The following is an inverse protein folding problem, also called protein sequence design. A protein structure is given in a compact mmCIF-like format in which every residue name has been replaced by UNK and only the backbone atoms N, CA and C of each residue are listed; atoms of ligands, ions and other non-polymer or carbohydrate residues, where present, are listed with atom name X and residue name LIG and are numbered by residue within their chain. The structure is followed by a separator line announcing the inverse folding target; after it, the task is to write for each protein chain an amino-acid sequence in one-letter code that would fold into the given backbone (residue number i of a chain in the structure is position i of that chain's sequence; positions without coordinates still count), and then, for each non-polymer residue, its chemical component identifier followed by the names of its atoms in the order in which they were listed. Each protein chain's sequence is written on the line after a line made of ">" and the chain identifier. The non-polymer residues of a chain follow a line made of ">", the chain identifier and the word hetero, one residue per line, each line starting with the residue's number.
data_IF_713542600854
#
_entry.id   IF_713542600854
#
_cell.length_a   1.000
_cell.length_b   1.000
_cell.length_c   1.000
_cell.angle_alpha   90.00
_cell.angle_beta   90.00
_cell.angle_gamma   90.00
#
_symmetry.space_group_name_H-M   'P 1'
#
loop_
_entity.id
_entity.type
_entity.pdbx_description
1 polymer ?
#
# COMPACT_ATOMS: atom_id res chain seq x y z
N UNK A 1 -3.29 6.12 0.45
CA UNK A 1 -2.51 4.52 0.54
C UNK A 1 -2.45 3.92 -1.10
N UNK A 2 -3.24 3.99 -1.99
CA UNK A 2 -3.53 3.47 -2.97
C UNK A 2 -3.13 3.87 -4.69
N UNK A 3 -3.18 4.97 -4.68
CA UNK A 3 -3.04 6.38 -5.71
C UNK A 3 -3.22 6.09 -7.51
N UNK A 4 -4.12 4.94 -7.26
CA UNK A 4 -4.48 4.55 -8.81
C UNK A 4 -2.53 3.64 -9.05
N UNK A 5 -1.88 3.45 -8.80
CA UNK A 5 -1.09 2.55 -8.95
C UNK A 5 -1.45 1.92 -10.39
N UNK A 6 -2.51 1.12 -10.14
CA UNK A 6 -2.52 0.37 -10.83
C UNK A 6 -2.36 1.21 -12.75
N UNK A 7 -2.60 2.15 -12.54
CA UNK A 7 -3.26 3.41 -13.49
C UNK A 7 -1.68 3.68 -13.84
N UNK A 8 -0.62 3.91 -13.39
CA UNK A 8 0.67 4.52 -13.88
C UNK A 8 1.08 4.29 -15.40
N UNK A 9 0.95 2.94 -15.39
CA UNK A 9 1.36 2.71 -17.04
C UNK A 9 0.56 3.38 -18.15
N UNK A 10 -0.65 4.01 -17.45
CA UNK A 10 -1.40 4.83 -18.44
C UNK A 10 -0.84 6.01 -18.98
N UNK A 11 -0.34 6.65 -17.83
CA UNK A 11 0.05 7.89 -17.83
C UNK A 11 0.84 8.36 -18.71
N UNK A 12 1.87 8.06 -19.29
CA UNK A 12 2.65 8.39 -20.77
C UNK A 12 1.79 8.14 -21.79
N UNK A 13 0.71 7.49 -22.16
CA UNK A 13 -0.04 7.56 -23.05
C UNK A 13 -1.15 8.39 -23.26
N UNK A 14 -1.88 8.56 -21.99
CA UNK A 14 -2.29 10.01 -21.88
C UNK A 14 -1.64 11.47 -22.26
N UNK A 15 -0.66 11.29 -21.53
CA UNK A 15 0.33 12.45 -22.27
C UNK A 15 0.79 12.99 -23.58
N UNK A 16 1.00 12.04 -24.14
CA UNK A 16 1.64 11.49 -25.40
C UNK A 16 0.40 12.14 -26.10
N UNK A 17 -1.08 11.72 -26.41
CA UNK A 17 -2.02 12.16 -26.99
C UNK A 17 -2.96 13.51 -26.37
N UNK A 18 -2.69 14.26 -25.39
CA UNK A 18 -2.78 15.29 -24.68
C UNK A 18 -2.35 16.25 -25.21
N UNK A 19 -0.71 15.98 -25.75
CA UNK A 19 0.38 16.53 -26.60
C UNK A 19 0.00 16.84 -27.80
N UNK A 20 -0.05 15.64 -28.60
CA UNK A 20 -0.84 15.92 -30.17
C UNK A 20 -2.15 16.16 -30.30
N UNK A 21 -3.09 16.31 -29.33
CA UNK A 21 -4.39 17.02 -29.11
C UNK A 21 -3.85 18.40 -29.17
N UNK A 22 -3.15 18.70 -28.45
CA UNK A 22 -2.85 20.39 -27.99
C UNK A 22 -1.89 20.76 -29.47
N UNK A 23 -1.42 20.25 -29.71
CA UNK A 23 -0.45 20.50 -31.05
C UNK A 23 -1.19 20.76 -31.95
N UNK A 24 -2.01 19.62 -32.58
CA UNK A 24 -3.40 20.00 -33.30
C UNK A 24 -4.40 21.24 -33.39
N UNK A 25 -4.78 21.25 -31.86
CA UNK A 25 -5.44 22.89 -31.93
C UNK A 25 -5.08 23.89 -31.94
N UNK A 26 -3.62 23.50 -31.63
CA UNK A 26 -2.61 24.87 -31.37
C UNK A 26 -2.04 25.58 -32.84
N UNK A 27 -2.18 24.35 -33.72
CA UNK A 27 -1.86 24.18 -35.06
C UNK A 27 -2.06 24.98 -36.17
N UNK A 28 -3.10 26.08 -35.92
CA UNK A 28 -3.57 27.05 -36.48
C UNK A 28 -2.71 28.45 -36.84
N UNK A 29 -2.78 29.74 -37.65
CA UNK A 29 -1.82 30.91 -37.70
C UNK A 29 -2.95 32.10 -36.99
N UNK A 30 -2.86 32.01 -35.77
CA UNK A 30 -3.92 33.06 -35.21
C UNK A 30 -3.00 34.10 -35.02
N UNK A 31 -3.45 35.73 -34.79
CA UNK A 31 -2.45 36.74 -35.12
C UNK A 31 -1.37 37.23 -33.85
N UNK A 32 -0.72 37.69 -33.95
CA UNK A 32 0.24 37.37 -33.41
C UNK A 32 0.28 37.75 -32.19
N UNK A 33 -0.56 38.90 -31.50
CA UNK A 33 -0.68 39.61 -30.42
C UNK A 33 -1.32 38.12 -29.48
N UNK A 34 -2.45 37.62 -30.62
CA UNK A 34 -3.60 36.72 -29.67
C UNK A 34 -3.03 35.04 -29.14
N UNK A 35 -1.91 35.15 -30.48
CA UNK A 35 -0.44 34.05 -30.36
C UNK A 35 0.33 33.75 -28.82
N UNK A 36 0.78 34.89 -28.94
CA UNK A 36 1.50 36.08 -27.80
C UNK A 36 0.78 35.18 -26.34
N UNK A 37 -0.64 36.10 -26.06
CA UNK A 37 -1.48 35.95 -25.09
C UNK A 37 -1.80 34.45 -24.71
N UNK A 38 -1.88 33.70 -25.56
CA UNK A 38 -2.21 32.63 -25.55
C UNK A 38 -0.93 31.79 -24.90
N UNK A 39 0.26 31.64 -25.83
CA UNK A 39 1.34 30.96 -25.16
C UNK A 39 1.75 31.58 -23.88
N UNK A 40 1.82 32.64 -23.23
CA UNK A 40 1.40 32.98 -22.00
C UNK A 40 0.49 32.81 -21.07
N UNK A 41 -0.59 32.44 -21.38
CA UNK A 41 -1.83 31.78 -20.29
C UNK A 41 -1.40 30.43 -20.35
N UNK A 42 -0.88 29.68 -21.63
CA UNK A 42 -0.71 28.13 -21.46
C UNK A 42 0.44 27.87 -20.41
N UNK A 43 1.53 28.66 -20.69
CA UNK A 43 3.16 28.48 -19.96
C UNK A 43 2.59 29.02 -18.17
N UNK A 44 1.95 29.90 -17.81
CA UNK A 44 1.02 30.56 -16.59
C UNK A 44 0.43 29.08 -15.81
N UNK A 45 -0.45 28.78 -16.87
CA UNK A 45 -1.55 27.46 -16.26
C UNK A 45 -0.40 26.23 -16.15
N UNK A 46 0.05 25.52 -17.03
CA UNK A 46 1.11 24.94 -16.79
C UNK A 46 1.72 24.70 -15.96
N UNK A 47 2.54 26.08 -15.56
CA UNK A 47 2.97 26.16 -14.23
C UNK A 47 2.40 25.99 -12.62
N UNK A 48 1.30 26.80 -12.59
CA UNK A 48 0.52 26.40 -11.97
C UNK A 48 0.18 25.09 -11.79
N UNK A 49 -0.17 24.26 -12.59
CA UNK A 49 -0.72 22.99 -12.61
C UNK A 49 0.26 22.31 -11.56
N UNK A 50 1.45 22.50 -12.31
CA UNK A 50 3.03 21.92 -12.07
C UNK A 50 3.10 22.21 -10.39
N UNK A 51 3.36 23.28 -10.38
CA UNK A 51 3.04 23.68 -8.84
C UNK A 51 2.44 23.23 -7.51
N UNK A 52 1.16 22.78 -8.16
CA UNK A 52 -0.05 22.24 -7.63
C UNK A 52 0.27 21.09 -7.42
N UNK A 53 0.50 20.16 -8.66
CA UNK A 53 1.37 19.03 -8.01
C UNK A 53 1.91 18.18 -7.68
N UNK A 54 3.16 19.30 -7.94
CA UNK A 54 4.07 19.15 -6.38
C UNK A 54 3.92 19.26 -5.28
N UNK A 55 3.06 20.18 -4.95
CA UNK A 55 2.63 20.24 -3.45
C UNK A 55 1.78 19.31 -3.08
N UNK A 56 0.64 18.43 -3.84
CA UNK A 56 0.04 17.73 -3.20
C UNK A 56 0.76 16.05 -3.33
N UNK A 57 1.21 16.27 -4.30
CA UNK A 57 2.48 15.45 -4.23
C UNK A 57 3.26 15.24 -3.24
N UNK A 58 3.47 15.83 -2.93
CA UNK A 58 4.45 15.95 -1.80
C UNK A 58 3.85 15.68 0.07
N UNK A 59 3.00 16.37 -0.28
CA UNK A 59 2.28 16.01 1.24
C UNK A 59 1.58 14.44 0.90
N UNK A 60 0.81 13.90 -0.36
CA UNK A 60 0.76 12.14 -0.35
C UNK A 60 1.58 11.66 -0.01
N UNK A 61 2.93 12.09 -0.13
CA UNK A 61 4.16 11.16 -0.10
C UNK A 61 4.59 11.18 0.79
N UNK A 62 4.84 12.32 1.83
CA UNK A 62 5.30 12.39 3.26
C UNK A 62 4.29 11.10 4.18
N UNK A 63 3.19 11.35 3.76
CA UNK A 63 1.98 10.73 4.62
C UNK A 63 2.20 9.35 4.26
N UNK A 64 1.99 8.62 3.32
CA UNK A 64 2.23 7.31 2.68
C UNK A 64 3.56 7.05 3.53
N UNK A 65 4.66 7.73 3.16
CA UNK A 65 6.07 7.52 4.13
C UNK A 65 5.93 7.26 5.31
N UNK A 66 5.22 7.96 6.06
CA UNK A 66 4.80 8.31 7.74
C UNK A 66 3.97 6.56 8.07
N UNK A 67 3.26 6.57 7.59
CA UNK A 67 2.66 5.29 7.38
C UNK A 67 3.13 4.04 7.08
N UNK A 68 3.90 3.88 6.01
CA UNK A 68 4.54 2.59 6.06
C UNK A 68 5.76 2.52 6.90
N UNK A 69 6.41 3.84 7.74
CA UNK A 69 6.98 3.39 8.61
C UNK A 69 6.99 3.18 9.60
N UNK A 70 5.83 4.00 9.97
CA UNK A 70 4.75 3.58 11.64
C UNK A 70 4.67 2.29 11.84
N UNK A 71 3.88 1.23 10.87
CA UNK A 71 2.95 0.83 10.50
C UNK A 71 4.13 -0.50 10.14
N UNK A 72 4.05 -0.85 9.07
CA UNK A 72 5.33 -2.08 8.51
C UNK A 72 6.47 -1.91 8.94
N UNK A 73 7.33 -0.91 9.17
CA UNK A 73 8.43 -1.09 9.36
C UNK A 73 8.81 -1.10 10.74
N UNK A 74 7.87 -0.45 11.51
CA UNK A 74 7.92 -0.50 12.84
C UNK A 74 7.35 -1.85 13.38
N UNK A 75 6.46 -2.46 12.99
CA UNK A 75 6.02 -3.57 13.48
C UNK A 75 7.01 -5.00 12.67
N UNK A 76 8.08 -4.95 11.55
CA UNK A 76 8.92 -6.03 11.21
C UNK A 76 9.90 -5.57 12.06
N UNK A 77 10.74 -4.52 12.62
CA UNK A 77 11.36 -4.29 13.87
C UNK A 77 11.11 -4.78 15.16
N UNK A 78 9.96 -4.71 15.24
CA UNK A 78 9.48 -5.48 16.51
C UNK A 78 9.93 -6.85 16.17
N UNK A 79 9.08 -7.42 15.23
CA UNK A 79 9.11 -8.91 15.42
C UNK A 79 10.69 -9.57 15.44
N UNK A 80 11.33 -8.52 14.63
CA UNK A 80 13.19 -8.97 14.41
C UNK A 80 13.60 -8.97 16.30
N UNK A 81 13.25 -7.81 17.08
CA UNK A 81 13.62 -7.81 18.64
C UNK A 81 13.12 -8.64 19.64
N UNK A 82 11.60 -9.54 18.97
CA UNK A 82 10.90 -10.29 20.05
C UNK A 82 10.58 -11.37 19.64
N UNK A 83 10.79 -11.70 18.59
CA UNK A 83 10.12 -13.43 18.09
C UNK A 83 11.44 -14.46 17.81
N UNK A 84 11.69 -15.31 17.56
CA UNK A 84 13.05 -16.33 17.15
C UNK A 84 12.97 -15.99 15.31
N UNK A 85 14.17 -16.35 14.79
CA UNK A 85 14.03 -15.90 13.93
C UNK A 85 13.55 -17.44 12.38
N UNK A 86 13.30 -18.21 13.04
CA UNK A 86 12.65 -19.66 12.23
C UNK A 86 11.34 -19.74 12.85
N UNK A 87 10.64 -18.88 13.54
CA UNK A 87 9.37 -18.96 13.57
C UNK A 87 8.56 -17.96 12.07
N UNK A 88 7.52 -19.05 12.00
CA UNK A 88 6.96 -18.46 10.80
C UNK A 88 5.72 -17.76 10.88
N UNK A 89 5.63 -16.75 9.85
CA UNK A 89 4.62 -15.42 9.70
C UNK A 89 3.57 -15.21 8.50
N UNK A 90 2.60 -15.38 9.32
CA UNK A 90 1.62 -15.02 8.18
C UNK A 90 1.41 -13.89 7.94
N UNK A 91 1.20 -12.85 7.07
CA UNK A 91 0.92 -11.26 6.63
C UNK A 91 0.29 -11.39 5.39
N UNK A 92 -0.78 -10.19 5.46
CA UNK A 92 -1.31 -9.93 4.15
C UNK A 92 0.22 -8.45 3.49
N UNK A 93 0.07 -7.90 4.11
CA UNK A 93 1.52 -6.85 3.56
C UNK A 93 2.77 -7.38 4.07
N UNK A 94 3.51 -7.95 3.15
CA UNK A 94 4.41 -9.01 3.63
C UNK A 94 5.67 -8.29 2.88
N UNK A 95 5.62 -6.86 1.99
CA UNK A 95 6.82 -6.07 1.57
C UNK A 95 8.20 -5.91 2.67
N UNK A 96 7.85 -4.86 3.66
CA UNK A 96 8.39 -4.65 4.94
C UNK A 96 8.94 -5.68 5.86
N UNK A 97 7.54 -6.60 6.28
CA UNK A 97 8.39 -7.76 6.83
C UNK A 97 9.09 -8.52 6.96
N UNK A 98 8.84 -9.41 5.52
CA UNK A 98 9.66 -10.04 4.61
C UNK A 98 11.02 -9.57 4.44
N UNK A 99 11.48 -7.96 3.99
CA UNK A 99 12.48 -7.39 3.94
C UNK A 99 13.64 -7.46 5.80
N UNK A 100 12.84 -7.18 6.39
CA UNK A 100 13.36 -6.67 7.31
C UNK A 100 13.48 -7.99 8.48
N UNK A 101 12.78 -8.92 8.05
CA UNK A 101 13.03 -9.81 9.13
C UNK A 101 13.70 -11.09 8.22
N UNK A 102 13.87 -11.22 6.86
CA UNK A 102 14.70 -12.39 6.53
C UNK A 102 14.01 -13.27 6.89
N UNK A 103 12.58 -13.63 7.07
CA UNK A 103 12.23 -14.85 6.87
C UNK A 103 10.76 -15.71 5.72
N UNK A 104 10.73 -16.72 5.83
CA UNK A 104 9.72 -17.10 5.87
C UNK A 104 8.13 -16.59 6.04
N UNK A 105 7.66 -16.50 5.18
CA UNK A 105 6.07 -15.29 5.38
C UNK A 105 5.19 -16.48 4.39
N UNK A 106 3.94 -16.75 5.22
CA UNK A 106 2.67 -17.21 4.23
C UNK A 106 2.00 -15.80 3.84
N UNK A 107 1.81 -15.55 3.05
CA UNK A 107 1.26 -14.17 2.33
C UNK A 107 -0.40 -14.40 1.97
N UNK A 108 -0.94 -13.60 3.01
CA UNK A 108 -2.52 -13.65 2.87
C UNK A 108 -3.51 -13.00 1.40
N UNK A 109 -2.54 -12.19 0.82
CA UNK A 109 -2.22 -11.18 -0.34
C UNK A 109 -2.51 -11.80 -1.81
N UNK A 110 -1.28 -13.37 -1.72
CA UNK A 110 -1.08 -14.58 -2.65
C UNK A 110 -0.21 -13.68 -3.66
N UNK A 111 0.45 -12.82 -3.42
CA UNK A 111 1.66 -12.41 -4.30
C UNK A 111 2.82 -13.82 -3.86
N UNK A 112 2.89 -14.18 -3.10
CA UNK A 112 4.03 -15.20 -2.96
C UNK A 112 3.49 -16.89 -2.59
N UNK A 113 2.55 -16.74 -2.19
CA UNK A 113 1.53 -17.67 -2.03
C UNK A 113 0.39 -18.08 -2.78
N UNK A 114 0.70 -18.56 -3.88
CA UNK A 114 -0.63 -18.22 -4.90
C UNK A 114 -1.54 -19.47 -4.70
N UNK A 115 -1.11 -20.51 -3.99
CA UNK A 115 -2.63 -21.12 -3.37
C UNK A 115 -3.69 -20.64 -2.56
N UNK A 116 -3.54 -19.92 -1.93
CA UNK A 116 -4.55 -18.45 -1.22
C UNK A 116 -4.91 -17.77 -2.15
N UNK A 117 -4.98 -17.83 -3.53
CA UNK A 117 -6.11 -17.08 -4.83
C UNK A 117 -7.29 -17.07 -4.92
N UNK A 118 -7.47 -18.65 -4.54
CA UNK A 118 -8.88 -18.88 -4.74
C UNK A 118 -10.19 -18.80 -3.62
N UNK A 119 -9.44 -18.46 -2.33
CA UNK A 119 -10.01 -18.21 -1.05
C UNK A 119 -9.49 -16.83 -0.61
N UNK A 120 -9.29 -15.71 -1.27
CA UNK A 120 -8.00 -14.88 -1.01
C UNK A 120 -9.26 -13.87 0.41
N UNK A 121 -10.63 -13.98 -0.30
CA UNK A 121 -11.98 -13.40 0.02
C UNK A 121 -12.46 -13.84 1.62
N UNK A 122 -11.90 -15.24 1.29
CA UNK A 122 -12.79 -16.51 2.56
C UNK A 122 -11.58 -16.33 4.25
N UNK A 123 -12.67 -15.30 4.41
CA UNK A 123 -11.86 -15.34 6.20
C UNK A 123 -11.70 -16.55 6.95
N UNK A 124 -12.67 -17.55 6.24
CA UNK A 124 -13.38 -18.83 7.16
C UNK A 124 -12.33 -19.96 6.27
N UNK A 125 -11.97 -19.79 4.86
CA UNK A 125 -11.11 -21.27 4.23
C UNK A 125 -9.67 -20.03 4.52
N UNK A 126 -9.29 -18.69 4.84
CA UNK A 126 -7.94 -18.25 4.96
C UNK A 126 -7.52 -19.00 7.02
N UNK A 127 -8.49 -19.11 7.70
CA UNK A 127 -8.39 -19.81 8.78
C UNK A 127 -7.76 -21.23 9.10
N UNK A 128 -8.52 -22.03 7.94
CA UNK A 128 -8.15 -23.41 7.40
C UNK A 128 -6.65 -23.50 6.70
N UNK A 129 -6.37 -22.74 6.12
CA UNK A 129 -5.20 -22.38 5.91
C UNK A 129 -4.13 -22.46 6.54
N UNK A 130 -4.06 -21.17 7.13
CA UNK A 130 -3.51 -20.86 8.32
C UNK A 130 -3.31 -22.09 9.28
N UNK A 131 -4.33 -22.50 9.77
CA UNK A 131 -4.41 -24.02 10.92
C UNK A 131 -3.24 -25.04 10.16
N UNK A 132 -3.58 -24.92 8.90
CA UNK A 132 -2.58 -26.08 8.14
C UNK A 132 -0.62 -25.43 7.89
N UNK A 133 -1.06 -24.06 7.77
CA UNK A 133 0.52 -24.17 7.51
C UNK A 133 1.29 -23.54 8.61
N UNK A 134 0.70 -23.25 9.75
CA UNK A 134 0.91 -23.02 10.90
C UNK A 134 1.67 -21.99 11.49
N UNK A 135 1.74 -21.07 11.50
CA UNK A 135 1.88 -19.68 11.91
C UNK A 135 2.22 -19.54 13.02
N UNK A 136 2.96 -18.70 13.53
CA UNK A 136 3.62 -18.83 14.95
C UNK A 136 2.92 -17.22 15.08
N UNK A 137 3.35 -16.52 14.27
CA UNK A 137 2.47 -14.44 14.51
C UNK A 137 1.63 -14.33 13.29
N UNK A 138 0.60 -14.09 13.35
CA UNK A 138 -0.17 -13.35 12.09
C UNK A 138 0.03 -11.78 12.21
N UNK A 139 0.14 -11.14 11.22
CA UNK A 139 0.46 -9.76 11.25
C UNK A 139 -0.24 -9.05 10.25
N UNK A 140 -1.36 -7.83 10.44
CA UNK A 140 -2.37 -7.73 9.69
C UNK A 140 -3.11 -6.52 10.46
N UNK A 141 -3.53 -5.28 9.96
CA UNK A 141 -4.44 -4.30 10.49
C UNK A 141 -5.85 -4.99 10.50
N UNK A 142 -6.11 -5.03 12.32
CA UNK A 142 -7.05 -5.55 12.33
C UNK A 142 -8.63 -5.55 12.00
N UNK A 143 -8.49 -4.56 10.91
CA UNK A 143 -10.22 -4.32 10.32
C UNK A 143 -10.06 -4.72 8.96
N UNK A 144 -9.00 -5.38 8.72
CA UNK A 144 -8.82 -6.07 7.23
C UNK A 144 -9.55 -7.57 7.63
N UNK A 145 -9.22 -8.09 8.44
CA UNK A 145 -9.58 -9.70 8.54
C UNK A 145 -10.23 -9.47 10.14
N UNK A 146 -11.72 -9.05 9.97
CA UNK A 146 -12.23 -9.03 11.77
C UNK A 146 -12.44 -10.14 12.43
N UNK A 147 -12.94 -11.18 11.06
CA UNK A 147 -12.64 -12.84 11.54
C UNK A 147 -11.90 -13.39 12.00
N UNK A 148 -10.52 -13.31 11.41
CA UNK A 148 -9.52 -14.14 11.66
C UNK A 148 -8.78 -13.55 13.02
N UNK A 149 -8.82 -12.14 13.11
CA UNK A 149 -8.58 -11.37 14.25
C UNK A 149 -9.37 -11.30 15.69
N UNK A 150 -10.42 -12.19 15.52
CA UNK A 150 -11.64 -12.49 16.62
C UNK A 150 -11.37 -13.48 17.39
N UNK A 151 -10.58 -13.57 18.81
CA UNK A 151 -10.76 -14.15 19.74
C UNK A 151 -8.96 -14.17 20.09
N UNK A 152 -7.71 -13.72 19.07
CA UNK A 152 -6.61 -14.18 19.33
C UNK A 152 -5.73 -12.91 20.24
N UNK A 153 -4.92 -13.48 20.64
CA UNK A 153 -4.32 -12.73 21.61
C UNK A 153 -3.02 -11.84 20.70
N UNK A 154 -3.44 -10.58 20.76
CA UNK A 154 -2.50 -9.47 20.59
C UNK A 154 -1.29 -9.14 21.58
N UNK A 155 -0.28 -9.85 20.58
CA UNK A 155 0.65 -9.46 21.51
C UNK A 155 1.31 -7.87 21.30
N UNK A 156 1.49 -7.09 19.77
CA UNK A 156 2.42 -5.84 19.80
C UNK A 156 0.96 -5.56 18.90
N UNK A 157 0.86 -4.16 19.46
CA UNK A 157 0.14 -2.85 17.74
C UNK A 157 1.39 -2.02 18.11
N UNK A 158 1.34 -1.23 16.73
CA UNK A 158 2.01 0.04 16.35
C UNK A 158 1.08 1.38 17.29
N UNK A 159 1.36 2.15 17.10
CA UNK A 159 0.82 3.59 18.09
C UNK A 159 0.74 4.60 17.17
N UNK A 160 0.37 4.59 15.90
CA UNK A 160 0.86 5.55 14.66
C UNK A 160 -0.40 6.48 14.36
N UNK A 161 0.18 7.86 15.08
CA UNK A 161 -0.89 9.01 15.12
C UNK A 161 -2.17 9.04 13.39
N UNK A 162 -0.37 8.80 12.32
CA UNK A 162 -1.39 9.49 11.08
C UNK A 162 -2.12 8.54 10.58
N UNK A 163 -1.89 7.13 10.98
CA UNK A 163 -3.03 6.05 10.30
C UNK A 163 -4.28 6.25 11.18
N UNK A 164 -4.23 6.55 12.62
CA UNK A 164 -6.04 7.00 13.15
C UNK A 164 -6.31 7.84 12.57
N UNK A 165 -5.69 8.90 12.42
CA UNK A 165 -6.09 10.43 11.37
C UNK A 165 -6.79 10.22 9.87
N UNK A 166 -6.20 8.90 9.36
CA UNK A 166 -6.94 8.06 8.31
C UNK A 166 -8.49 7.26 8.31
N UNK A 167 -8.32 7.33 9.59
CA UNK A 167 -9.50 6.15 10.09
C UNK A 167 -9.55 4.73 10.20
N UNK A 168 -8.05 4.28 10.12
CA UNK A 168 -7.52 2.88 9.68
C UNK A 168 -7.14 2.63 11.08
N UNK A 169 -7.04 1.10 11.66
CA UNK A 169 -7.19 0.94 12.98
C UNK A 169 -5.38 0.54 12.35
N UNK A 170 -4.51 0.87 13.73
CA UNK A 170 -3.06 0.02 13.55
C UNK A 170 -2.58 -0.95 13.40
N UNK A 171 -1.81 -1.35 12.59
CA UNK A 171 -1.12 -2.74 12.49
C UNK A 171 -0.89 -3.81 13.87
N UNK A 172 -1.34 -4.51 14.11
CA UNK A 172 -1.24 -5.73 14.68
C UNK A 172 -0.44 -6.72 14.65
N UNK A 173 -0.01 -7.80 15.64
CA UNK A 173 0.51 -8.98 15.99
C UNK A 173 -0.17 -9.77 16.53
N UNK A 174 -0.64 -11.26 16.28
CA UNK A 174 -1.88 -11.73 17.09
C UNK A 174 -0.66 -13.14 16.92
N UNK A 175 -0.88 -13.45 18.06
CA UNK A 175 -0.67 -15.72 18.29
C UNK A 175 -1.18 -16.28 17.86
N UNK A 176 -1.06 -17.11 16.95
CA UNK A 176 -1.21 -17.88 16.01
C UNK A 176 -1.69 -19.43 17.18
N UNK A 177 -2.40 -19.65 18.00
CA UNK A 177 -2.07 -21.01 18.60
C UNK A 177 -2.15 -22.23 18.46
N UNK A 178 -3.30 -22.00 16.98
CA UNK A 178 -4.15 -23.38 16.01
C UNK A 178 -3.61 -24.12 14.95
N UNK A 179 -3.25 -25.24 15.20
CA UNK A 179 -2.63 -25.88 14.13
C UNK A 179 -3.43 -27.32 13.92
N UNK A 180 -3.87 -27.62 12.54
CA UNK A 180 -3.70 -28.97 12.38
C UNK A 180 -3.22 -30.04 12.75
N UNK A 181 -3.56 -30.82 14.10
CA UNK A 181 -2.90 -31.83 14.34
C UNK A 181 -2.34 -32.33 15.92
N UNK A 182 -3.17 -31.23 16.42
CA UNK A 182 -3.53 -31.07 18.44
C UNK A 182 -4.48 -31.39 18.42
#
# INVERSE_FOLDING_TARGET
>A
YQHGRYLIPVVPVLLIWGLAGTAALVGGKPPGRLRWMVGRVWVAVIGLLLVLFWWLGLDAFTKDVAVINGEMVATANWLVRNTKPDELIAAHDIGAIGFFTEREIVDLAGLISPDVIPFIRDESQLIDYLNQECPVYLVTFPDWYPEIVTGRQMVFQTDTAITREFGEENMAVYLWETCTGD
#
